data_IF_888389495310
#
_entry.id   IF_888389495310
#
_cell.length_a   1.000
_cell.length_b   1.000
_cell.length_c   1.000
_cell.angle_alpha   90.00
_cell.angle_beta   90.00
_cell.angle_gamma   90.00
#
_symmetry.space_group_name_H-M   'P 1'
#
loop_
_entity.id
_entity.type
_entity.pdbx_description
1 polymer ?
#
# COMPACT_ATOMS: atom_id res chain seq x y z
N UNK A 1 -22.88 23.60 -18.32
CA UNK A 1 -22.16 25.20 -18.36
C UNK A 1 -21.00 25.17 -17.85
N UNK A 2 -19.91 25.02 -18.78
CA UNK A 2 -18.34 25.07 -18.02
C UNK A 2 -17.61 26.41 -17.49
N UNK A 3 -18.16 26.02 -16.73
CA UNK A 3 -17.46 27.33 -15.42
C UNK A 3 -15.83 27.44 -16.03
N UNK A 4 -15.81 28.44 -16.16
CA UNK A 4 -14.26 28.81 -16.45
C UNK A 4 -13.42 29.46 -14.95
N UNK A 5 -13.28 28.81 -14.92
CA UNK A 5 -12.08 29.16 -13.39
C UNK A 5 -11.18 29.85 -13.65
N UNK A 6 -10.57 30.45 -12.87
CA UNK A 6 -9.00 31.37 -12.83
C UNK A 6 -8.11 30.16 -13.07
N UNK A 7 -7.22 29.67 -13.26
CA UNK A 7 -5.90 29.03 -13.23
C UNK A 7 -5.48 28.02 -11.80
N UNK A 8 -5.83 28.95 -10.90
CA UNK A 8 -5.78 28.66 -9.31
C UNK A 8 -7.06 29.59 -8.56
N UNK A 9 -7.88 28.40 -7.34
CA UNK A 9 -8.64 29.21 -6.96
C UNK A 9 -8.10 28.93 -4.86
N UNK A 10 -8.62 30.17 -4.57
CA UNK A 10 -8.24 30.58 -3.00
C UNK A 10 -9.26 29.13 -2.23
N UNK A 11 -8.29 28.54 -1.14
CA UNK A 11 -9.68 27.54 -0.10
C UNK A 11 -10.56 27.29 -0.26
N UNK A 12 -11.23 28.77 -0.12
CA UNK A 12 -12.52 29.07 0.50
C UNK A 12 -13.26 29.07 -0.64
N UNK A 13 -12.91 29.74 -1.76
CA UNK A 13 -13.38 29.61 -3.21
C UNK A 13 -13.67 28.06 -4.27
N UNK A 14 -12.64 27.56 -3.31
CA UNK A 14 -12.37 26.34 -3.86
C UNK A 14 -13.99 25.50 -3.38
N UNK A 15 -14.10 25.42 -2.22
CA UNK A 15 -14.99 24.91 -1.66
C UNK A 15 -16.39 25.04 -2.41
N UNK A 16 -16.46 26.68 -2.15
CA UNK A 16 -17.99 26.79 -2.97
C UNK A 16 -18.13 26.59 -4.17
N UNK A 17 -17.33 26.53 -4.77
CA UNK A 17 -17.24 25.98 -6.21
C UNK A 17 -17.74 24.59 -6.56
N UNK A 18 -16.95 23.61 -5.61
CA UNK A 18 -17.42 22.35 -5.28
C UNK A 18 -18.35 22.14 -5.31
N UNK A 19 -19.06 22.74 -3.87
CA UNK A 19 -20.17 22.93 -3.26
C UNK A 19 -21.13 23.11 -4.25
N UNK A 20 -21.14 24.04 -5.39
CA UNK A 20 -22.35 24.49 -5.99
C UNK A 20 -21.99 23.01 -7.66
N UNK A 21 -21.04 22.25 -7.61
CA UNK A 21 -20.79 21.09 -8.90
C UNK A 21 -21.26 19.92 -7.90
N UNK A 22 -21.15 19.80 -7.07
CA UNK A 22 -21.75 18.57 -6.31
C UNK A 22 -23.32 18.50 -6.12
N UNK A 23 -23.87 19.48 -5.68
CA UNK A 23 -25.30 20.16 -5.47
C UNK A 23 -26.08 19.72 -7.01
N UNK A 24 -25.27 20.78 -8.38
CA UNK A 24 -25.68 20.30 -9.47
C UNK A 24 -25.60 18.88 -10.40
N UNK A 25 -24.89 18.37 -9.83
CA UNK A 25 -24.44 17.06 -9.96
C UNK A 25 -25.96 15.79 -9.35
N UNK A 26 -25.98 16.56 -7.95
CA UNK A 26 -27.53 15.18 -7.55
C UNK A 26 -28.33 15.83 -7.71
N UNK A 27 -28.91 17.33 -8.34
CA UNK A 27 -29.80 17.84 -9.04
C UNK A 27 -30.32 17.34 -10.31
N UNK A 28 -29.11 17.06 -10.64
CA UNK A 28 -29.22 16.26 -12.48
C UNK A 28 -29.55 14.81 -12.30
N UNK A 29 -28.81 14.08 -11.14
CA UNK A 29 -29.28 12.63 -10.85
C UNK A 29 -30.47 12.21 -10.32
N UNK A 30 -31.09 13.00 -9.91
CA UNK A 30 -32.25 13.03 -9.72
C UNK A 30 -33.92 13.05 -10.30
N UNK A 31 -33.02 14.40 -11.49
CA UNK A 31 -34.35 14.59 -12.27
C UNK A 31 -34.22 13.72 -12.92
N UNK A 32 -33.22 12.83 -13.97
CA UNK A 32 -32.95 11.65 -14.63
C UNK A 32 -33.50 10.62 -13.69
N UNK A 33 -33.72 10.59 -12.84
CA UNK A 33 -34.48 9.38 -11.65
C UNK A 33 -32.98 8.17 -11.40
N UNK A 34 -32.96 8.12 -10.21
CA UNK A 34 -32.28 7.52 -9.51
C UNK A 34 -32.98 5.60 -9.49
N UNK A 35 -32.52 4.85 -10.45
CA UNK A 35 -33.23 3.78 -10.29
C UNK A 35 -32.23 2.74 -9.62
N UNK A 36 -31.11 3.00 -9.96
CA UNK A 36 -29.97 2.26 -9.03
C UNK A 36 -28.63 2.96 -8.33
N UNK A 37 -28.08 2.61 -7.47
CA UNK A 37 -27.35 3.65 -6.74
C UNK A 37 -26.09 3.69 -7.56
N UNK A 38 -25.87 5.18 -7.51
CA UNK A 38 -24.38 5.89 -8.53
C UNK A 38 -23.78 7.05 -7.81
N UNK A 39 -22.54 6.23 -8.15
CA UNK A 39 -21.23 7.33 -7.58
C UNK A 39 -21.63 8.65 -8.49
N UNK A 40 -21.23 10.37 -7.77
CA UNK A 40 -21.32 11.31 -8.08
C UNK A 40 -19.74 11.86 -7.78
N UNK A 41 -18.63 13.05 -8.80
CA UNK A 41 -17.78 12.99 -8.14
C UNK A 41 -17.77 14.54 -9.34
N UNK A 42 -17.18 15.65 -8.34
CA UNK A 42 -16.63 16.67 -8.82
C UNK A 42 -15.30 17.14 -8.35
N UNK A 43 -14.85 17.53 -9.24
CA UNK A 43 -13.34 18.12 -8.64
C UNK A 43 -13.27 19.86 -9.42
N UNK A 44 -12.50 20.65 -8.45
CA UNK A 44 -11.48 21.79 -8.81
C UNK A 44 -10.47 22.05 -8.39
N UNK A 45 -9.62 22.83 -9.23
CA UNK A 45 -8.54 23.27 -9.02
C UNK A 45 -8.08 24.11 -7.65
N UNK A 46 -7.48 23.78 -7.22
CA UNK A 46 -7.16 24.72 -5.78
C UNK A 46 -5.86 25.54 -5.87
N UNK A 47 -5.49 26.26 -4.75
CA UNK A 47 -4.04 26.75 -4.66
C UNK A 47 -3.15 25.26 -4.39
N UNK A 48 -1.98 25.53 -4.17
CA UNK A 48 -0.60 24.21 -3.89
C UNK A 48 -1.24 23.72 -2.20
N UNK A 49 -1.40 23.08 -2.41
CA UNK A 49 -2.24 22.37 -1.18
C UNK A 49 -1.21 20.77 -1.17
N UNK A 50 0.18 20.84 -0.08
CA UNK A 50 0.53 19.12 0.26
C UNK A 50 -0.22 18.79 0.86
N UNK A 51 -0.64 17.05 -0.10
CA UNK A 51 -1.62 16.18 0.06
C UNK A 51 -1.32 15.10 1.52
N UNK A 52 -0.36 15.42 2.23
CA UNK A 52 -0.40 14.52 3.36
C UNK A 52 -0.30 15.71 4.51
N UNK A 53 -0.30 16.87 4.79
CA UNK A 53 -0.23 18.20 5.19
C UNK A 53 -1.56 18.01 5.19
N UNK A 54 -2.01 17.96 4.31
CA UNK A 54 -4.07 18.59 4.18
C UNK A 54 -4.64 17.67 5.30
N UNK A 55 -3.73 15.90 4.77
CA UNK A 55 -4.63 14.99 5.68
C UNK A 55 -4.25 15.08 7.19
N UNK A 56 -3.03 15.69 7.33
CA UNK A 56 -3.05 15.44 9.07
C UNK A 56 -4.17 17.10 9.49
N UNK A 57 -4.58 17.49 8.92
CA UNK A 57 -5.48 18.74 9.25
C UNK A 57 -6.89 17.98 9.57
N UNK A 58 -6.95 16.75 8.88
CA UNK A 58 -8.45 16.18 9.05
C UNK A 58 -8.86 15.27 10.56
N UNK A 59 -7.73 15.36 11.12
CA UNK A 59 -8.23 14.68 12.39
C UNK A 59 -8.27 13.45 12.30
N UNK A 60 -9.72 12.81 13.49
CA UNK A 60 -9.64 11.75 13.15
C UNK A 60 -10.95 11.03 12.47
N UNK A 61 -11.15 11.25 11.28
CA UNK A 61 -11.57 10.73 10.12
C UNK A 61 -11.44 9.58 10.08
N UNK A 62 -12.12 8.81 9.20
CA UNK A 62 -11.30 7.90 7.87
C UNK A 62 -10.38 8.74 6.87
N UNK A 63 -9.21 8.64 7.43
CA UNK A 63 -8.13 8.86 6.28
C UNK A 63 -7.32 7.61 5.41
N UNK A 64 -7.39 7.93 4.41
CA UNK A 64 -6.17 8.05 2.98
C UNK A 64 -5.28 8.49 2.32
N UNK A 65 -4.19 7.94 1.96
CA UNK A 65 -3.13 8.07 1.65
C UNK A 65 -2.42 7.36 0.89
N UNK A 66 -1.49 8.12 -0.83
CA UNK A 66 -1.45 6.86 -1.36
C UNK A 66 -0.19 7.97 -1.86
N UNK A 67 1.11 7.63 -2.50
CA UNK A 67 2.40 8.68 -3.05
C UNK A 67 2.90 7.36 -3.82
N UNK A 68 2.67 7.38 -5.27
CA UNK A 68 3.73 6.48 -6.03
C UNK A 68 4.54 6.56 -5.67
N UNK A 69 5.79 5.43 -6.11
CA UNK A 69 7.57 5.28 -5.53
C UNK A 69 8.19 6.24 -6.78
N UNK A 70 7.53 6.80 -7.80
CA UNK A 70 7.59 7.62 -8.77
C UNK A 70 7.64 9.14 -8.82
N UNK A 71 6.72 9.46 -7.77
CA UNK A 71 6.55 10.55 -7.33
C UNK A 71 5.39 11.40 -8.80
N UNK A 72 4.54 10.07 -9.22
CA UNK A 72 4.14 11.13 -10.64
C UNK A 72 2.15 11.06 -10.20
N UNK A 73 2.24 10.31 -9.00
CA UNK A 73 0.86 10.68 -8.60
C UNK A 73 0.76 10.54 -6.92
N UNK A 74 -0.04 11.34 -6.33
CA UNK A 74 -0.07 11.72 -4.69
C UNK A 74 -1.30 11.66 -4.31
N UNK A 75 -2.11 11.56 -3.64
CA UNK A 75 -3.29 11.57 -3.37
C UNK A 75 -3.69 11.30 -1.38
N UNK A 76 -4.33 12.03 -0.81
CA UNK A 76 -5.10 11.98 0.75
C UNK A 76 -6.35 12.39 0.21
N UNK A 77 -6.86 11.43 1.26
CA UNK A 77 -8.49 11.08 0.87
C UNK A 77 -8.40 11.37 2.12
N UNK A 78 -9.93 11.75 2.74
CA UNK A 78 -10.25 12.18 4.19
C UNK A 78 -12.25 11.78 3.81
N UNK A 79 -12.47 10.78 4.91
CA UNK A 79 -14.19 10.49 5.35
C UNK A 79 -14.33 9.38 4.37
N UNK A 80 -14.95 8.50 3.59
CA UNK A 80 -15.53 7.66 3.37
C UNK A 80 -17.02 7.96 2.46
N UNK A 81 -16.75 7.87 0.89
CA UNK A 81 -18.13 8.02 -0.46
C UNK A 81 -18.75 7.09 0.00
N UNK A 82 -17.70 5.75 -0.47
CA UNK A 82 -18.16 4.56 -0.69
C UNK A 82 -16.91 3.22 -0.10
N UNK A 83 -17.65 2.16 0.45
CA UNK A 83 -16.84 0.88 0.59
C UNK A 83 -16.92 -0.35 0.65
N UNK A 84 -16.17 -1.06 -0.36
CA UNK A 84 -16.06 -2.57 -0.73
C UNK A 84 -15.36 -3.14 0.47
N UNK A 85 -15.98 -3.89 1.28
CA UNK A 85 -15.13 -4.92 2.34
C UNK A 85 -15.85 -6.19 2.68
N UNK A 86 -15.09 -7.08 3.07
CA UNK A 86 -15.60 -8.75 3.53
C UNK A 86 -14.44 -8.61 4.63
N UNK A 87 -14.99 -9.87 5.37
CA UNK A 87 -14.26 -10.07 6.63
C UNK A 87 -14.32 -11.84 6.45
N UNK A 88 -14.39 -12.13 5.36
CA UNK A 88 -14.24 -13.52 4.69
C UNK A 88 -13.50 -13.90 3.81
N UNK A 89 -13.11 -15.13 3.13
CA UNK A 89 -12.52 -15.20 1.62
C UNK A 89 -12.61 -14.40 0.48
N UNK A 90 -11.59 -13.75 -0.01
CA UNK A 90 -12.10 -12.58 -0.92
C UNK A 90 -11.96 -13.62 -2.14
N UNK A 91 -13.51 -13.61 -3.00
CA UNK A 91 -13.84 -13.87 -4.43
C UNK A 91 -13.38 -12.76 -4.79
N UNK A 92 -11.96 -12.15 -5.57
CA UNK A 92 -11.55 -11.78 -6.46
C UNK A 92 -12.21 -10.94 -7.70
N UNK A 93 -12.98 -12.08 -8.41
CA UNK A 93 -13.66 -11.15 -9.45
C UNK A 93 -15.18 -10.84 -9.29
N UNK A 94 -15.48 -11.19 -8.28
CA UNK A 94 -16.57 -10.42 -7.09
C UNK A 94 -15.95 -8.93 -7.20
N UNK A 95 -15.04 -8.89 -6.36
CA UNK A 95 -14.86 -7.56 -6.12
C UNK A 95 -14.11 -6.92 -7.04
N UNK A 96 -13.47 -7.15 -8.07
CA UNK A 96 -13.11 -6.60 -9.36
C UNK A 96 -14.47 -5.94 -10.03
N UNK A 97 -14.95 -6.64 -10.25
CA UNK A 97 -16.27 -6.34 -10.87
C UNK A 97 -17.48 -5.71 -10.31
N UNK A 98 -17.31 -5.57 -8.96
CA UNK A 98 -18.29 -4.48 -8.10
C UNK A 98 -17.26 -3.36 -8.15
N UNK A 99 -15.66 -3.17 -8.11
CA UNK A 99 -15.25 -2.04 -8.37
C UNK A 99 -15.37 -1.05 -9.50
N UNK A 100 -15.09 -2.16 -10.46
CA UNK A 100 -15.37 -1.52 -12.18
C UNK A 100 -16.76 -0.86 -12.28
N UNK A 101 -17.98 -1.77 -11.78
CA UNK A 101 -19.64 -1.20 -12.17
C UNK A 101 -19.39 0.31 -11.21
N UNK A 102 -18.48 0.53 -10.36
CA UNK A 102 -19.05 1.61 -9.22
C UNK A 102 -18.13 2.91 -10.10
N UNK A 103 -16.94 2.32 -10.83
CA UNK A 103 -15.96 3.47 -11.31
C UNK A 103 -16.40 3.82 -12.93
N UNK A 104 -16.69 2.28 -13.94
CA UNK A 104 -16.67 2.69 -15.36
C UNK A 104 -18.14 3.76 -15.51
N UNK A 105 -19.21 4.27 -14.24
CA UNK A 105 -20.14 4.95 -14.95
C UNK A 105 -20.00 6.52 -14.57
N UNK A 106 -18.75 6.89 -13.98
CA UNK A 106 -18.31 8.09 -13.27
C UNK A 106 -17.75 9.13 -13.71
N UNK A 107 -16.23 8.23 -13.84
CA UNK A 107 -15.19 9.70 -13.73
C UNK A 107 -13.88 8.65 -14.19
N UNK A 108 -12.78 8.77 -14.85
CA UNK A 108 -11.76 8.36 -15.28
C UNK A 108 -11.41 8.27 -14.11
N UNK A 109 -10.60 9.37 -13.34
CA UNK A 109 -10.20 9.78 -11.91
C UNK A 109 -10.49 9.12 -11.05
N UNK A 110 -11.92 8.37 -11.25
CA UNK A 110 -12.10 8.05 -9.69
C UNK A 110 -11.59 6.66 -9.52
N UNK A 111 -11.26 6.48 -7.78
CA UNK A 111 -10.22 5.39 -7.48
C UNK A 111 -10.94 5.18 -6.15
N UNK A 112 -10.93 3.84 -6.41
CA UNK A 112 -10.76 3.27 -4.77
C UNK A 112 -9.27 3.00 -4.02
N UNK A 113 -9.26 2.77 -3.39
CA UNK A 113 -7.89 2.80 -2.65
C UNK A 113 -8.33 1.69 -1.11
N UNK A 114 -7.02 0.66 -1.05
CA UNK A 114 -7.42 -0.51 -0.38
C UNK A 114 -6.20 -0.99 -0.38
N UNK A 115 -6.45 -2.54 0.08
CA UNK A 115 -5.54 -3.53 -0.11
C UNK A 115 -6.45 -5.15 0.59
N UNK A 116 -5.71 -5.73 1.06
CA UNK A 116 -6.08 -6.97 1.13
C UNK A 116 -5.04 -7.89 1.83
N UNK A 117 -5.60 -9.04 2.66
CA UNK A 117 -4.54 -9.81 3.55
C UNK A 117 -4.27 -10.91 3.05
N UNK A 118 -2.20 -10.91 3.44
CA UNK A 118 -1.15 -11.95 2.86
C UNK A 118 -1.88 -13.39 3.06
N UNK A 119 -2.89 -14.00 3.51
CA UNK A 119 -3.13 -15.20 3.76
C UNK A 119 -5.29 -14.44 3.99
N UNK A 120 -5.40 -15.40 2.99
CA UNK A 120 -7.00 -15.31 2.94
C UNK A 120 -7.46 -16.99 3.94
N UNK A 121 -6.67 -17.48 3.95
CA UNK A 121 -7.40 -18.55 4.90
C UNK A 121 -7.12 -18.88 6.32
N UNK A 122 -6.29 -18.15 6.91
CA UNK A 122 -6.00 -17.72 8.44
C UNK A 122 -6.85 -16.68 8.80
N UNK A 123 -7.60 -17.24 10.47
CA UNK A 123 -8.36 -16.41 10.76
C UNK A 123 -7.87 -14.73 11.22
N UNK A 124 -8.67 -13.44 11.22
CA UNK A 124 -8.29 -12.42 10.97
C UNK A 124 -8.17 -11.80 12.76
N UNK A 125 -6.87 -11.94 12.94
CA UNK A 125 -6.76 -11.82 14.32
C UNK A 125 -7.17 -10.29 14.58
N UNK A 126 -7.72 -10.02 15.86
CA UNK A 126 -8.46 -9.04 16.47
C UNK A 126 -8.17 -7.27 16.17
N UNK A 127 -6.70 -6.97 15.83
CA UNK A 127 -6.09 -6.45 15.47
C UNK A 127 -6.53 -5.82 14.21
N UNK A 128 -6.64 -6.40 13.48
CA UNK A 128 -7.02 -6.45 12.07
C UNK A 128 -8.15 -6.72 11.32
N UNK A 129 -9.37 -6.66 12.04
CA UNK A 129 -10.57 -6.69 12.18
C UNK A 129 -11.07 -5.23 11.40
N UNK A 130 -10.77 -4.16 12.01
CA UNK A 130 -11.12 -3.12 10.73
C UNK A 130 -10.51 -3.08 9.55
N UNK A 131 -9.82 -4.04 9.30
CA UNK A 131 -9.29 -3.85 7.56
C UNK A 131 -9.92 -5.08 6.84
N UNK A 132 -10.87 -6.59 7.58
CA UNK A 132 -10.98 -7.41 6.91
C UNK A 132 -10.10 -8.15 6.23
N UNK A 133 -10.79 -9.00 5.50
CA UNK A 133 -10.43 -9.90 4.27
C UNK A 133 -9.74 -8.96 2.96
N UNK A 134 -10.63 -8.14 2.82
CA UNK A 134 -10.39 -6.89 2.06
C UNK A 134 -10.82 -6.04 2.42
N UNK A 135 -10.30 -4.07 2.30
CA UNK A 135 -11.07 -3.58 2.26
C UNK A 135 -10.62 -2.22 1.28
N UNK A 136 -11.49 -1.72 0.47
CA UNK A 136 -11.39 -0.53 -0.38
C UNK A 136 -12.35 0.08 -0.62
N UNK A 137 -11.51 1.79 -0.22
CA UNK A 137 -12.22 3.21 0.06
C UNK A 137 -12.33 3.69 -0.97
N UNK A 138 -13.64 4.46 -1.23
CA UNK A 138 -13.79 5.49 -2.21
C UNK A 138 -13.80 6.74 -1.01
N UNK A 139 -12.46 7.94 -1.29
CA UNK A 139 -12.72 8.85 0.05
C UNK A 139 -13.78 9.75 -0.16
N UNK A 140 -14.15 10.10 0.45
CA UNK A 140 -15.05 11.76 0.37
C UNK A 140 -14.83 12.64 0.01
N UNK A 141 -13.61 13.15 0.67
CA UNK A 141 -13.12 14.56 -0.35
C UNK A 141 -11.48 13.89 -0.26
N UNK A 142 -11.11 14.66 -1.45
CA UNK A 142 -9.75 14.60 -1.82
C UNK A 142 -8.84 15.66 -2.19
N UNK A 143 -7.89 15.47 -1.64
CA UNK A 143 -6.77 16.28 -2.62
C UNK A 143 -5.51 15.62 -3.36
N UNK A 144 -5.63 16.05 -4.58
CA UNK A 144 -4.70 15.04 -5.10
C UNK A 144 -3.43 16.29 -6.19
N UNK A 145 -2.46 16.34 -6.37
CA UNK A 145 -1.57 16.62 -7.44
C UNK A 145 -1.55 15.97 -8.29
N UNK A 146 -1.79 16.12 -9.79
CA UNK A 146 -1.40 16.17 -10.99
C UNK A 146 -0.78 17.58 -11.95
N UNK A 147 0.95 16.19 -12.16
CA UNK A 147 1.61 17.66 -12.60
C UNK A 147 2.20 18.74 -11.54
N UNK A 148 1.87 20.02 -11.84
CA UNK A 148 1.95 21.46 -10.91
C UNK A 148 1.02 22.08 -10.47
N UNK A 149 -0.32 21.21 -10.58
CA UNK A 149 -2.25 21.61 -10.12
C UNK A 149 -2.32 20.62 -9.01
N UNK A 150 -3.06 21.38 -8.26
CA UNK A 150 -3.57 21.01 -7.02
C UNK A 150 -4.92 20.40 -7.24
N UNK A 151 -5.43 19.46 -6.55
CA UNK A 151 -6.86 19.74 -7.05
C UNK A 151 -7.90 18.59 -5.78
N UNK A 152 -9.05 19.46 -4.96
CA UNK A 152 -9.50 19.31 -4.61
C UNK A 152 -11.32 18.61 -4.94
N UNK A 153 -11.75 17.19 -4.84
CA UNK A 153 -12.14 16.58 -5.02
C UNK A 153 -13.27 15.96 -4.01
N UNK A 154 -14.82 15.92 -4.80
CA UNK A 154 -15.55 15.27 -3.54
C UNK A 154 -16.16 14.20 -4.32
N UNK A 155 -16.12 13.20 -3.52
CA UNK A 155 -17.54 12.15 -3.92
C UNK A 155 -18.44 11.69 -3.37
N UNK A 156 -19.38 11.44 -4.12
CA UNK A 156 -20.50 10.87 -3.06
C UNK A 156 -21.76 9.93 -3.68
N UNK A 157 -22.50 9.47 -2.93
CA UNK A 157 -23.75 8.46 -3.29
C UNK A 157 -24.79 8.87 -3.71
N UNK A 158 -25.52 8.94 -4.47
CA UNK A 158 -27.10 8.58 -4.64
C UNK A 158 -27.45 7.07 -4.71
N UNK A 159 -28.20 6.91 -3.76
CA UNK A 159 -29.12 5.81 -3.65
C UNK A 159 -30.66 6.06 -4.07
N UNK A 160 -31.38 5.02 -4.53
CA UNK A 160 -32.70 5.33 -5.42
C UNK A 160 -33.96 5.32 -4.27
N UNK A 161 -33.61 4.92 -2.74
CA UNK A 161 -34.58 5.47 -1.79
C UNK A 161 -34.09 7.25 -1.05
N UNK A 162 -33.21 7.09 -1.46
CA UNK A 162 -33.03 9.39 -1.10
C UNK A 162 -32.86 9.08 0.37
N UNK A 163 -31.94 9.74 0.93
CA UNK A 163 -31.53 10.58 2.56
C UNK A 163 -31.08 11.54 2.24
N UNK A 164 -30.63 12.24 3.05
CA UNK A 164 -30.01 13.75 2.86
C UNK A 164 -28.69 13.77 3.11
N UNK A 165 -28.19 13.08 1.76
CA UNK A 165 -26.74 13.02 1.51
C UNK A 165 -25.87 14.28 1.03
N UNK A 166 -26.87 14.55 0.46
CA UNK A 166 -26.58 16.11 -0.47
C UNK A 166 -25.97 16.75 0.43
N UNK A 167 -27.35 17.00 1.93
CA UNK A 167 -27.19 18.29 2.83
C UNK A 167 -25.87 17.67 3.88
N UNK A 168 -25.68 16.35 4.39
CA UNK A 168 -24.38 16.07 5.08
C UNK A 168 -23.13 16.48 4.28
N UNK A 169 -22.96 16.61 2.79
CA UNK A 169 -22.37 16.47 1.84
C UNK A 169 -21.69 18.06 2.19
N UNK A 170 -22.38 18.58 1.83
CA UNK A 170 -22.20 20.19 1.93
C UNK A 170 -21.71 20.53 3.44
N UNK A 171 -22.20 20.14 3.98
CA UNK A 171 -21.45 20.29 5.65
C UNK A 171 -20.01 19.98 6.18
N UNK A 172 -20.51 19.40 5.45
CA UNK A 172 -19.03 18.36 5.72
C UNK A 172 -17.80 19.01 4.95
N UNK A 173 -17.95 19.49 3.93
CA UNK A 173 -17.58 20.57 2.83
C UNK A 173 -17.18 21.66 3.44
N UNK A 174 -18.04 22.50 4.14
CA UNK A 174 -18.32 23.83 4.29
C UNK A 174 -17.01 23.37 5.71
N UNK A 175 -17.35 22.54 6.91
CA UNK A 175 -16.07 21.84 8.09
C UNK A 175 -15.60 21.52 7.86
N UNK A 176 -14.90 21.25 6.45
CA UNK A 176 -13.41 20.33 5.99
C UNK A 176 -12.56 21.69 6.55
N UNK A 177 -10.90 21.53 7.31
CA UNK A 177 -10.03 21.87 7.55
C UNK A 177 -9.49 22.23 6.49
N UNK A 178 -8.56 22.84 6.15
CA UNK A 178 -7.41 23.34 5.55
C UNK A 178 -5.78 23.95 6.15
N UNK A 179 -4.93 23.48 5.72
CA UNK A 179 -3.91 23.78 6.82
C UNK A 179 -3.39 25.19 6.56
N UNK A 180 -3.38 25.48 7.98
CA UNK A 180 -2.74 26.52 8.60
C UNK A 180 -1.36 26.20 8.94
N UNK A 181 -0.50 27.68 9.31
CA UNK A 181 0.80 27.86 9.85
C UNK A 181 0.64 26.49 11.36
N UNK A 182 -0.12 25.95 11.01
CA UNK A 182 -0.07 24.78 12.01
C UNK A 182 1.12 23.73 12.31
N UNK A 183 1.50 23.65 13.44
CA UNK A 183 2.86 22.81 13.81
C UNK A 183 2.35 21.50 13.62
N UNK A 184 2.69 20.54 12.89
CA UNK A 184 2.70 18.96 13.56
C UNK A 184 2.20 18.71 14.46
N UNK A 185 1.42 17.56 14.47
CA UNK A 185 1.67 17.06 16.18
C UNK A 185 2.82 16.01 16.33
N UNK A 186 3.37 15.81 17.82
CA UNK A 186 4.45 15.33 18.09
C UNK A 186 3.85 13.84 18.16
N UNK A 187 4.91 12.84 17.60
CA UNK A 187 4.64 11.63 17.80
C UNK A 187 5.33 11.16 19.38
N UNK A 188 4.14 10.66 19.82
CA UNK A 188 4.45 10.23 21.35
C UNK A 188 5.52 9.24 21.16
N UNK A 189 6.68 9.10 22.59
CA UNK A 189 7.60 8.27 22.89
C UNK A 189 6.73 6.97 23.33
N UNK A 190 7.43 5.98 23.05
CA UNK A 190 7.13 4.68 22.95
C UNK A 190 7.94 4.35 24.96
N UNK A 191 6.45 3.68 24.97
CA UNK A 191 6.86 2.98 27.10
C UNK A 191 7.29 1.88 26.91
N UNK A 192 6.95 1.13 26.29
CA UNK A 192 8.06 -0.52 25.85
C UNK A 192 7.64 -0.77 24.51
N UNK A 193 8.39 -1.71 24.06
CA UNK A 193 9.47 -2.48 23.27
C UNK A 193 8.76 -3.61 23.25
N UNK A 194 8.21 -4.91 22.65
CA UNK A 194 7.99 -6.16 22.67
C UNK A 194 8.25 -7.24 21.05
N UNK A 195 9.32 -7.65 21.33
CA UNK A 195 9.48 -8.57 20.47
C UNK A 195 8.97 -10.06 19.71
N UNK A 196 8.47 -9.95 19.02
CA UNK A 196 7.84 -11.31 18.34
C UNK A 196 7.90 -11.68 16.82
N UNK A 197 8.96 -12.60 16.39
CA UNK A 197 9.63 -13.54 17.14
C UNK A 197 10.76 -13.29 17.63
N UNK A 198 11.11 -13.40 19.19
CA UNK A 198 12.55 -13.39 19.47
C UNK A 198 13.83 -14.10 18.83
N UNK A 199 14.82 -14.18 18.90
CA UNK A 199 16.18 -14.85 18.52
C UNK A 199 16.43 -16.10 18.77
N UNK A 200 15.44 -16.48 19.43
CA UNK A 200 16.09 -18.14 20.24
C UNK A 200 14.87 -18.58 18.63
N UNK A 201 13.81 -18.10 19.14
CA UNK A 201 12.84 -19.00 17.93
C UNK A 201 13.06 -18.75 16.34
N UNK A 202 13.05 -17.41 16.01
CA UNK A 202 14.05 -16.91 14.88
C UNK A 202 14.68 -18.25 14.17
N UNK A 203 15.68 -18.54 14.86
CA UNK A 203 16.81 -19.39 14.62
C UNK A 203 16.19 -20.65 14.65
N UNK A 204 15.49 -21.14 15.55
CA UNK A 204 14.81 -22.72 15.37
C UNK A 204 13.88 -23.02 14.00
N UNK A 205 13.13 -21.86 13.80
CA UNK A 205 12.60 -21.77 12.40
C UNK A 205 13.36 -21.61 11.22
N UNK A 206 14.53 -20.80 11.46
CA UNK A 206 15.39 -21.10 10.00
C UNK A 206 16.01 -22.18 9.99
N UNK A 207 16.45 -23.40 10.98
CA UNK A 207 16.63 -24.67 11.08
C UNK A 207 15.84 -25.43 10.45
N UNK A 208 14.41 -25.12 11.05
CA UNK A 208 13.54 -26.14 10.52
C UNK A 208 13.16 -25.83 8.87
N UNK A 209 13.33 -24.75 8.26
CA UNK A 209 13.14 -24.00 6.97
C UNK A 209 14.40 -25.03 5.91
N UNK A 210 15.54 -24.81 6.47
CA UNK A 210 16.77 -25.20 5.84
C UNK A 210 16.21 -26.99 5.81
N UNK A 211 15.89 -27.81 7.05
CA UNK A 211 15.85 -29.44 6.99
C UNK A 211 14.71 -29.51 5.84
N UNK A 212 13.43 -28.60 5.36
CA UNK A 212 12.31 -28.86 4.95
C UNK A 212 13.21 -28.31 3.35
N UNK A 213 13.75 -27.64 2.83
CA UNK A 213 14.91 -27.82 1.77
C UNK A 213 15.57 -29.10 1.41
N UNK A 214 15.90 -29.75 2.14
CA UNK A 214 16.51 -31.19 2.23
C UNK A 214 15.84 -31.84 1.71
N UNK A 215 14.70 -32.48 2.04
CA UNK A 215 13.56 -33.06 1.58
C UNK A 215 12.85 -32.37 0.49
N UNK A 216 13.29 -31.63 -0.23
CA UNK A 216 12.51 -30.75 -1.61
C UNK A 216 10.84 -30.09 -1.21
N UNK A 217 10.45 -29.90 0.00
CA UNK A 217 9.58 -29.62 -0.02
C UNK A 217 9.27 -27.99 -0.10
N UNK A 218 10.11 -27.52 0.12
CA UNK A 218 10.42 -26.20 -0.06
C UNK A 218 11.50 -25.48 -0.61
N UNK A 219 11.78 -24.56 -1.52
CA UNK A 219 12.88 -23.90 -1.85
C UNK A 219 13.43 -22.67 -1.84
N UNK A 220 12.51 -22.13 -1.06
CA UNK A 220 12.26 -20.48 -0.34
C UNK A 220 11.28 -20.58 0.45
N UNK A 221 11.10 -19.91 1.58
CA UNK A 221 10.57 -19.33 2.41
C UNK A 221 10.29 -18.14 3.04
N UNK A 222 9.69 -17.02 3.05
CA UNK A 222 9.89 -15.42 4.07
C UNK A 222 9.59 -15.82 5.07
N UNK A 223 10.38 -15.55 6.13
CA UNK A 223 9.88 -15.57 7.42
C UNK A 223 10.21 -14.35 8.09
N UNK A 224 8.72 -13.69 8.73
CA UNK A 224 8.82 -12.38 9.69
C UNK A 224 8.37 -12.11 10.91
N UNK A 225 9.33 -11.35 11.93
CA UNK A 225 8.53 -10.86 12.78
C UNK A 225 7.96 -9.72 13.06
N UNK A 226 7.47 -9.23 13.99
CA UNK A 226 6.57 -8.11 14.47
C UNK A 226 7.61 -7.76 15.70
N UNK A 227 7.35 -6.02 15.55
CA UNK A 227 8.02 -5.47 16.80
C UNK A 227 6.83 -4.77 17.40
N UNK A 228 6.32 -4.71 18.47
CA UNK A 228 5.73 -4.16 18.82
C UNK A 228 5.69 -2.81 20.07
N UNK A 229 5.54 -1.72 19.63
CA UNK A 229 5.23 -0.63 20.62
C UNK A 229 4.43 -0.45 21.16
N UNK A 230 4.03 0.00 22.63
CA UNK A 230 3.32 0.70 23.57
C UNK A 230 3.46 1.78 23.51
N UNK A 231 2.42 3.15 23.41
CA UNK A 231 2.52 4.42 23.42
C UNK A 231 1.26 4.70 25.20
N UNK A 232 1.10 5.58 25.44
CA UNK A 232 0.45 6.57 26.82
C UNK A 232 -0.94 6.69 25.96
N UNK A 233 -0.37 7.43 24.76
CA UNK A 233 -1.68 7.69 23.78
C UNK A 233 -1.68 7.35 22.67
N UNK A 234 -3.09 7.36 21.47
CA UNK A 234 -2.85 6.80 19.98
C UNK A 234 -1.96 7.45 19.82
N UNK A 235 -0.87 7.18 18.84
CA UNK A 235 -0.23 7.77 17.74
C UNK A 235 -0.75 8.34 16.63
N UNK A 236 -0.60 9.48 15.87
CA UNK A 236 -1.00 9.99 15.01
C UNK A 236 -0.49 9.38 13.90
N UNK A 237 -1.05 8.52 13.20
CA UNK A 237 -1.17 7.40 11.85
C UNK A 237 0.22 8.12 10.59
N UNK A 238 -0.59 9.52 10.31
CA UNK A 238 -0.32 10.46 9.27
C UNK A 238 0.67 11.14 9.90
N UNK A 239 1.32 11.44 10.99
CA UNK A 239 2.59 11.90 11.82
C UNK A 239 3.62 11.13 11.58
N UNK A 240 3.10 10.01 11.96
CA UNK A 240 4.45 8.82 11.78
C UNK A 240 4.95 8.37 9.78
N UNK A 241 3.46 8.16 9.38
CA UNK A 241 3.76 8.53 8.07
C UNK A 241 4.66 9.70 7.39
N UNK A 242 4.43 10.95 7.52
CA UNK A 242 5.32 11.91 7.51
C UNK A 242 6.71 11.94 7.97
N UNK A 243 7.25 11.65 9.06
CA UNK A 243 8.54 11.49 9.47
C UNK A 243 8.90 10.60 8.79
N UNK A 244 8.40 9.22 8.28
CA UNK A 244 8.70 8.16 7.72
C UNK A 244 8.84 8.79 6.24
N UNK A 245 8.36 9.19 5.43
CA UNK A 245 8.47 9.74 3.78
C UNK A 245 9.80 10.62 3.67
N UNK A 246 10.13 11.31 5.03
CA UNK A 246 11.25 12.21 4.67
C UNK A 246 12.71 11.32 4.10
N UNK A 247 12.73 10.00 5.14
CA UNK A 247 13.81 9.45 4.99
C UNK A 247 13.87 8.13 3.79
N UNK A 248 12.52 7.98 3.02
CA UNK A 248 12.16 6.83 2.40
C UNK A 248 11.91 7.52 1.17
N UNK A 249 13.06 7.82 0.21
CA UNK A 249 12.84 8.08 -1.17
C UNK A 249 12.61 7.09 -1.61
N UNK A 250 12.39 7.08 -3.31
CA UNK A 250 12.19 5.80 -3.82
C UNK A 250 11.21 4.71 -3.05
N UNK A 251 9.75 4.82 -2.44
CA UNK A 251 9.21 4.12 -2.04
C UNK A 251 7.78 4.44 -1.94
N UNK A 252 6.67 3.46 -2.52
CA UNK A 252 5.54 3.94 -2.02
C UNK A 252 4.90 3.92 -1.16
N UNK A 253 4.32 5.30 -0.54
CA UNK A 253 3.88 5.92 0.59
C UNK A 253 2.40 5.68 0.99
N UNK A 254 2.05 4.91 1.93
CA UNK A 254 0.82 4.52 2.34
C UNK A 254 0.28 5.19 3.36
N UNK A 255 -1.11 5.26 3.99
CA UNK A 255 -1.95 5.27 4.92
C UNK A 255 -3.01 4.78 4.65
N UNK A 256 -3.67 3.45 5.41
CA UNK A 256 -5.24 3.20 5.33
C UNK A 256 -5.96 3.03 6.80
N UNK A 257 -6.22 4.17 7.08
CA UNK A 257 -7.27 4.53 8.29
C UNK A 257 -8.51 4.31 8.52
N UNK A 258 -9.27 3.27 8.18
CA UNK A 258 -10.39 2.84 8.10
C UNK A 258 -11.03 3.58 9.52
N UNK A 259 -10.64 4.12 10.88
CA UNK A 259 -10.96 4.31 11.90
C UNK A 259 -10.04 5.25 13.11
N UNK A 260 -10.46 6.02 13.40
CA UNK A 260 -9.42 6.03 14.74
C UNK A 260 -9.22 5.34 15.59
N UNK A 261 -7.62 5.10 15.57
CA UNK A 261 -7.43 4.10 16.59
C UNK A 261 -6.45 2.95 15.73
N UNK A 262 -7.20 2.63 14.26
CA UNK A 262 -6.66 1.90 13.39
C UNK A 262 -6.55 2.07 11.87
N UNK A 263 -4.90 2.03 11.86
CA UNK A 263 -4.52 2.42 10.32
C UNK A 263 -3.33 1.46 10.10
N UNK A 264 -3.13 1.23 8.84
CA UNK A 264 -1.60 0.67 8.52
C UNK A 264 -1.18 1.95 7.34
N UNK A 265 0.22 2.01 7.95
CA UNK A 265 1.20 2.58 7.24
C UNK A 265 2.20 1.63 6.49
N UNK A 266 2.88 2.55 5.44
CA UNK A 266 4.33 1.96 5.09
C UNK A 266 4.73 2.51 3.78
N UNK A 267 5.93 2.55 3.82
CA UNK A 267 6.72 3.38 2.47
C UNK A 267 7.85 1.78 1.99
N UNK A 268 6.57 1.96 1.02
CA UNK A 268 6.75 0.19 0.54
C UNK A 268 7.82 0.47 -1.01
N UNK A 269 9.03 -0.16 -1.01
CA UNK A 269 10.20 -0.29 -2.12
C UNK A 269 9.44 -1.11 -3.47
N UNK A 270 8.66 -1.77 -2.99
CA UNK A 270 8.24 -2.81 -3.86
C UNK A 270 6.73 -2.90 -4.69
N UNK A 271 6.68 -2.65 -6.08
CA UNK A 271 5.98 -2.69 -6.73
C UNK A 271 5.20 -4.14 -7.18
N UNK A 272 4.22 -4.32 -6.71
CA UNK A 272 3.40 -5.73 -6.79
C UNK A 272 2.81 -5.64 -8.84
N UNK A 273 2.17 -4.64 -9.12
CA UNK A 273 2.08 -4.14 -10.44
C UNK A 273 1.81 -2.72 -10.16
N UNK A 274 1.70 -2.29 -11.65
CA UNK A 274 1.10 -0.78 -12.11
C UNK A 274 0.43 -1.53 -13.55
N UNK A 275 -0.58 -0.96 -13.89
CA UNK A 275 -1.48 -1.44 -14.76
C UNK A 275 -2.05 -0.45 -15.49
N UNK A 276 -1.65 -0.01 -16.56
CA UNK A 276 -1.80 1.28 -17.40
C UNK A 276 -2.87 0.44 -18.71
N UNK A 277 -4.04 0.68 -18.81
CA UNK A 277 -5.04 0.44 -19.77
C UNK A 277 -4.63 -1.19 -19.75
N UNK A 278 -4.09 -2.07 -20.58
CA UNK A 278 -3.59 -3.46 -20.32
C UNK A 278 -2.11 -3.49 -20.26
N UNK A 279 -1.14 -2.56 -20.41
CA UNK A 279 0.21 -2.42 -19.84
C UNK A 279 0.10 -2.62 -18.59
N UNK A 280 1.02 -3.90 -18.48
CA UNK A 280 1.09 -4.14 -17.04
C UNK A 280 2.65 -4.34 -16.39
N UNK A 281 3.23 -3.51 -16.26
CA UNK A 281 4.74 -3.31 -15.05
C UNK A 281 4.80 -4.07 -14.13
N UNK A 282 5.93 -4.77 -13.66
CA UNK A 282 5.57 -5.62 -12.65
C UNK A 282 7.41 -5.50 -12.21
N UNK A 283 8.02 -6.27 -11.14
CA UNK A 283 9.09 -6.17 -10.91
C UNK A 283 9.77 -7.18 -9.74
N UNK A 284 10.69 -8.05 -10.05
CA UNK A 284 11.10 -8.86 -9.21
C UNK A 284 12.44 -8.15 -8.51
N UNK A 285 12.03 -7.78 -7.00
CA UNK A 285 13.35 -7.33 -6.44
C UNK A 285 13.59 -8.27 -5.20
N UNK A 286 14.61 -8.88 -4.97
CA UNK A 286 15.34 -9.20 -3.78
C UNK A 286 16.62 -9.25 -3.47
N UNK A 287 17.22 -10.14 -2.89
CA UNK A 287 18.77 -9.81 -2.41
C UNK A 287 18.85 -8.37 -1.71
N UNK A 288 19.38 -8.52 -1.19
CA UNK A 288 19.83 -7.47 0.11
C UNK A 288 21.38 -6.96 0.61
N UNK A 289 21.90 -5.75 -0.05
CA UNK A 289 22.93 -5.10 1.04
C UNK A 289 22.52 -3.78 2.03
N UNK A 290 23.20 -3.34 2.30
CA UNK A 290 23.26 -1.77 3.03
C UNK A 290 23.73 -1.44 2.16
N UNK A 291 23.79 0.16 2.24
CA UNK A 291 24.18 0.89 1.48
C UNK A 291 25.39 1.27 2.65
N UNK A 292 26.39 1.96 1.63
CA UNK A 292 27.75 2.16 1.93
C UNK A 292 28.03 3.47 2.95
N UNK A 293 28.97 3.75 3.62
CA UNK A 293 29.23 5.40 4.30
C UNK A 293 29.49 6.01 3.10
N UNK A 294 30.44 5.31 2.66
CA UNK A 294 31.24 6.40 1.45
C UNK A 294 30.84 5.76 -0.53
N UNK A 295 30.87 6.80 -1.53
CA UNK A 295 30.40 6.08 -2.33
C UNK A 295 31.55 4.66 -2.65
N UNK A 296 32.74 4.93 -2.35
CA UNK A 296 33.38 3.79 -3.00
C UNK A 296 32.83 2.61 -1.87
N UNK A 297 32.74 2.70 -0.83
CA UNK A 297 32.25 1.82 0.27
C UNK A 297 30.67 1.10 -0.69
N UNK A 298 29.81 2.18 -1.02
CA UNK A 298 28.65 2.11 -1.54
C UNK A 298 28.35 0.45 -3.05
N UNK A 299 29.49 1.28 -3.80
CA UNK A 299 29.80 -0.01 -4.91
C UNK A 299 30.70 -1.09 -4.85
N UNK A 300 31.55 -0.81 -3.76
CA UNK A 300 31.97 -2.26 -3.64
C UNK A 300 30.72 -3.20 -2.44
N UNK A 301 30.11 -2.77 -2.20
CA UNK A 301 28.81 -3.73 -1.82
C UNK A 301 27.74 -3.70 -2.88
N UNK A 302 28.09 -2.88 -4.10
CA UNK A 302 27.10 -3.01 -5.01
C UNK A 302 27.86 -4.12 -6.34
N UNK A 303 28.78 -3.73 -6.12
CA UNK A 303 29.39 -5.25 -6.78
C UNK A 303 29.33 -6.64 -6.07
N UNK A 304 29.43 -6.98 -5.29
CA UNK A 304 29.35 -8.11 -4.02
C UNK A 304 27.85 -8.66 -3.89
N UNK A 305 27.06 -7.59 -4.26
CA UNK A 305 25.40 -8.14 -4.53
C UNK A 305 25.66 -8.51 -5.68
N UNK A 306 26.22 -7.61 -6.75
CA UNK A 306 25.88 -8.36 -8.05
C UNK A 306 26.46 -9.82 -8.44
N UNK A 307 27.96 -9.77 -7.63
CA UNK A 307 28.84 -11.40 -7.76
C UNK A 307 28.50 -12.36 -7.12
N UNK A 308 27.58 -12.30 -6.02
CA UNK A 308 26.80 -13.91 -5.30
C UNK A 308 26.01 -14.40 -5.51
N UNK A 309 26.78 -15.27 -5.70
CA UNK A 309 25.83 -17.16 -6.33
C UNK A 309 24.49 -17.24 -5.41
N UNK A 310 24.78 -16.64 -4.22
CA UNK A 310 23.48 -16.79 -3.19
C UNK A 310 22.40 -16.05 -3.52
N UNK A 311 22.90 -14.70 -3.75
CA UNK A 311 21.81 -13.75 -3.69
C UNK A 311 21.45 -13.56 -5.31
N UNK A 312 22.25 -14.11 -6.03
CA UNK A 312 21.47 -14.16 -7.67
C UNK A 312 20.55 -14.92 -7.97
N UNK A 313 20.88 -16.76 -7.13
CA UNK A 313 19.60 -17.23 -7.20
C UNK A 313 18.72 -17.06 -6.50
N UNK A 314 18.66 -16.27 -5.01
CA UNK A 314 17.64 -16.01 -4.19
C UNK A 314 16.73 -15.36 -5.48
N UNK A 315 17.21 -14.23 -6.18
CA UNK A 315 16.86 -12.99 -7.21
C UNK A 315 16.01 -13.71 -8.01
N UNK A 316 16.25 -14.97 -9.09
CA UNK A 316 16.40 -15.97 -9.94
C UNK A 316 14.76 -16.78 -9.71
N UNK A 317 14.65 -16.76 -8.19
CA UNK A 317 13.25 -17.69 -7.83
C UNK A 317 12.30 -16.72 -7.69
N UNK A 318 12.64 -15.26 -7.51
CA UNK A 318 11.20 -14.14 -7.76
C UNK A 318 11.14 -13.80 -8.90
N UNK A 319 12.02 -13.36 -10.04
CA UNK A 319 12.16 -13.13 -11.52
C UNK A 319 11.56 -14.69 -12.17
N UNK A 320 11.25 -15.63 -12.41
CA UNK A 320 11.06 -16.78 -13.36
C UNK A 320 10.05 -17.00 -12.37
N UNK A 321 9.32 -16.53 -11.22
CA UNK A 321 7.52 -16.70 -10.53
C UNK A 321 6.94 -15.49 -11.26
N UNK A 322 7.37 -14.43 -11.22
CA UNK A 322 7.28 -13.47 -11.80
C UNK A 322 7.09 -13.54 -13.53
N UNK A 323 7.99 -13.68 -14.19
CA UNK A 323 8.03 -13.85 -15.03
C UNK A 323 6.66 -15.37 -16.14
N UNK A 324 6.52 -15.99 -14.91
CA UNK A 324 5.82 -17.04 -15.39
C UNK A 324 4.11 -16.77 -15.25
N UNK A 325 4.21 -15.90 -13.98
CA UNK A 325 2.29 -15.95 -13.56
C UNK A 325 2.39 -14.36 -14.44
N UNK A 326 2.95 -13.58 -14.97
CA UNK A 326 2.61 -12.42 -16.44
C UNK A 326 2.31 -13.55 -17.25
N UNK A 327 3.88 -14.58 -17.79
CA UNK A 327 3.16 -15.18 -19.19
C UNK A 327 2.44 -15.63 -19.18
N UNK A 328 1.38 -16.39 -18.13
CA UNK A 328 0.11 -16.81 -18.38
C UNK A 328 -1.08 -16.00 -18.44
N UNK A 329 -0.76 -14.62 -17.94
CA UNK A 329 -2.02 -13.70 -18.03
C UNK A 329 -1.86 -12.38 -19.14
N UNK A 330 -0.61 -12.51 -19.79
CA UNK A 330 0.23 -11.90 -20.75
C UNK A 330 -0.12 -11.71 -22.57
N UNK A 331 -0.09 -11.32 -23.20
CA UNK A 331 0.15 -11.84 -24.78
C UNK A 331 1.38 -11.89 -24.71
N UNK A 332 2.08 -10.63 -24.57
CA UNK A 332 3.73 -10.56 -24.30
C UNK A 332 4.04 -9.84 -23.64
N UNK A 333 5.26 -10.90 -22.92
CA UNK A 333 6.17 -10.38 -21.75
C UNK A 333 7.53 -10.22 -22.17
N UNK A 334 8.11 -8.92 -21.54
CA UNK A 334 9.21 -8.46 -22.00
C UNK A 334 10.09 -8.31 -20.21
N UNK A 335 11.19 -9.01 -20.46
CA UNK A 335 12.24 -9.05 -18.81
C UNK A 335 13.14 -8.14 -19.84
N UNK A 336 13.73 -7.29 -18.92
CA UNK A 336 15.00 -6.80 -18.90
C UNK A 336 16.28 -7.71 -19.15
N UNK A 337 16.81 -7.59 -20.00
CA UNK A 337 18.42 -8.42 -20.23
C UNK A 337 19.01 -8.35 -18.38
N UNK A 338 19.54 -7.07 -18.52
CA UNK A 338 20.58 -7.11 -17.50
C UNK A 338 20.03 -7.27 -15.86
N UNK A 339 21.08 -7.34 -15.18
CA UNK A 339 20.73 -7.18 -13.68
C UNK A 339 20.72 -5.83 -13.43
N UNK A 340 19.62 -5.08 -12.52
CA UNK A 340 19.78 -4.19 -12.13
C UNK A 340 20.46 -4.05 -10.63
N UNK A 341 21.14 -2.89 -10.03
CA UNK A 341 20.62 -2.56 -8.76
C UNK A 341 20.14 -1.37 -8.56
N UNK A 342 18.49 -1.70 -7.54
CA UNK A 342 17.81 -1.06 -6.88
C UNK A 342 18.07 -0.05 -6.02
N UNK A 343 19.10 1.02 -5.53
CA UNK A 343 19.30 2.11 -4.39
C UNK A 343 18.10 2.35 -3.66
N UNK A 344 18.14 1.97 -2.39
CA UNK A 344 16.93 3.20 -1.71
C UNK A 344 18.21 3.87 -0.82
N UNK A 345 17.37 4.41 0.37
CA UNK A 345 18.55 5.01 1.39
C UNK A 345 19.22 4.28 2.34
N UNK A 346 18.82 3.60 2.72
CA UNK A 346 19.55 2.65 3.61
C UNK A 346 20.21 1.48 3.26
N UNK A 347 19.44 0.64 1.71
CA UNK A 347 19.61 -0.73 1.84
C UNK A 347 19.55 -0.72 0.05
N UNK A 348 19.91 -1.86 -0.92
CA UNK A 348 20.40 -1.67 -2.12
C UNK A 348 19.71 -3.02 -2.65
N UNK A 349 19.03 -3.42 -3.76
CA UNK A 349 18.25 -4.85 -3.79
C UNK A 349 18.59 -5.11 -5.75
N UNK A 350 18.69 -6.16 -5.64
CA UNK A 350 18.59 -6.95 -7.12
C UNK A 350 17.21 -5.94 -7.97
N UNK A 351 17.22 -5.92 -8.81
CA UNK A 351 15.80 -5.88 -9.64
C UNK A 351 16.08 -6.28 -10.81
N UNK A 352 14.81 -6.55 -11.54
CA UNK A 352 14.50 -7.08 -12.91
C UNK A 352 13.29 -6.40 -12.87
N UNK A 353 12.98 -5.83 -14.06
CA UNK A 353 11.88 -4.59 -14.76
C UNK A 353 11.19 -6.31 -15.47
N UNK A 354 10.11 -6.06 -15.53
CA UNK A 354 9.09 -7.25 -16.09
C UNK A 354 7.84 -7.21 -16.88
N UNK A 355 7.31 -6.25 -17.94
CA UNK A 355 6.37 -6.03 -18.57
C UNK A 355 5.44 -6.75 -19.30
N UNK A 356 4.49 -6.15 -19.43
CA UNK A 356 3.97 -7.14 -20.75
C UNK A 356 2.72 -6.30 -20.82
N UNK A 357 1.51 -7.15 -21.84
CA UNK A 357 0.23 -6.59 -22.39
C UNK A 357 -0.76 -7.87 -22.05
N UNK A 358 -1.77 -7.48 -21.05
CA UNK A 358 -2.58 -8.00 -20.40
C UNK A 358 -3.64 -8.91 -21.52
N UNK A 359 -3.74 -10.08 -21.38
CA UNK A 359 -4.95 -10.96 -22.60
C UNK A 359 -6.29 -10.19 -22.33
N UNK A 360 -6.98 -9.79 -23.07
CA UNK A 360 -8.27 -9.00 -23.11
C UNK A 360 -9.42 -9.57 -22.02
N UNK A 361 -9.64 -11.05 -21.81
CA UNK A 361 -9.92 -11.81 -20.93
C UNK A 361 -9.71 -12.05 -19.67
N UNK A 362 -8.50 -11.03 -19.54
CA UNK A 362 -7.81 -11.43 -18.05
C UNK A 362 -7.81 -9.63 -17.33
N UNK A 363 -8.29 -9.76 -16.19
CA UNK A 363 -8.43 -8.53 -15.20
C UNK A 363 -7.54 -8.58 -14.14
N UNK A 364 -7.93 -7.29 -13.19
CA UNK A 364 -7.16 -7.00 -12.33
C UNK A 364 -7.43 -8.18 -10.84
N UNK A 365 -8.24 -8.83 -10.93
CA UNK A 365 -8.04 -9.95 -10.18
C UNK A 365 -7.94 -11.13 -10.43
N UNK A 366 -7.51 -11.48 -12.04
CA UNK A 366 -5.81 -12.23 -12.24
C UNK A 366 -5.19 -12.04 -12.05
N UNK A 367 -4.67 -10.67 -11.86
CA UNK A 367 -3.10 -10.00 -11.46
C UNK A 367 -2.70 -10.26 -10.10
N UNK A 368 -3.94 -9.98 -9.38
CA UNK A 368 -4.22 -9.91 -7.86
C UNK A 368 -3.91 -11.71 -7.54
N UNK A 369 -4.78 -11.98 -7.88
CA UNK A 369 -4.68 -13.64 -7.69
C UNK A 369 -3.41 -14.41 -8.20
N UNK A 370 -2.82 -14.30 -9.09
CA UNK A 370 -1.66 -15.02 -9.74
C UNK A 370 -0.23 -14.24 -8.97
N UNK A 371 -0.26 -12.80 -8.93
CA UNK A 371 1.34 -12.22 -8.36
C UNK A 371 1.40 -12.52 -7.08
N UNK A 372 0.18 -12.25 -6.09
CA UNK A 372 -0.09 -12.41 -4.87
C UNK A 372 0.20 -13.37 -4.08
N UNK A 373 1.26 -14.34 -2.94
CA UNK A 373 2.31 -12.98 -2.64
C UNK A 373 3.41 -13.70 -3.91
N UNK A 374 4.52 -12.62 -3.54
CA UNK A 374 5.26 -13.04 -4.54
C UNK A 374 6.73 -14.17 -3.84
N UNK A 375 7.18 -14.64 -4.62
CA UNK A 375 8.62 -15.60 -3.69
C UNK A 375 9.43 -14.43 -2.95
N UNK A 376 9.32 -12.79 -2.98
CA UNK A 376 10.04 -12.40 -2.40
C UNK A 376 9.61 -12.23 -0.95
N UNK A 377 7.94 -12.84 -0.59
CA UNK A 377 7.47 -12.24 0.62
C UNK A 377 6.59 -13.71 1.09
N UNK A 378 6.04 -14.39 0.53
CA UNK A 378 5.86 -15.65 0.28
C UNK A 378 6.78 -16.80 0.51
N UNK A 379 7.36 -17.23 -0.70
CA UNK A 379 8.15 -18.50 -0.95
C UNK A 379 7.82 -18.94 -2.25
N UNK A 380 8.56 -20.21 -2.40
CA UNK A 380 8.61 -21.07 -3.28
C UNK A 380 8.32 -22.74 -2.78
N UNK A 381 7.48 -23.54 -3.12
CA UNK A 381 6.24 -23.17 -4.18
C UNK A 381 5.54 -22.39 -3.28
N UNK A 382 4.58 -21.64 -3.84
CA UNK A 382 3.64 -20.60 -3.20
C UNK A 382 2.78 -20.73 -2.14
N UNK A 383 1.84 -22.11 -2.68
CA UNK A 383 0.90 -22.36 -1.86
C UNK A 383 1.78 -23.17 -0.23
N UNK A 384 2.96 -24.25 -0.58
CA UNK A 384 3.36 -24.73 0.53
C UNK A 384 4.05 -23.56 1.11
N UNK A 385 4.79 -22.81 0.94
CA UNK A 385 5.31 -21.06 1.23
C UNK A 385 4.46 -20.64 2.07
N UNK A 386 2.72 -20.00 1.84
CA UNK A 386 2.22 -19.66 2.52
C UNK A 386 1.36 -20.44 3.62
N UNK A 387 1.48 -21.83 3.74
CA UNK A 387 0.99 -22.71 4.42
C UNK A 387 2.04 -22.94 5.71
N UNK A 388 3.40 -22.99 5.46
CA UNK A 388 4.46 -22.79 6.35
C UNK A 388 4.68 -21.87 7.25
N UNK A 389 4.22 -20.53 6.60
CA UNK A 389 4.41 -19.29 7.26
C UNK A 389 2.75 -19.29 8.67
N UNK A 390 2.18 -19.29 7.62
CA UNK A 390 0.60 -20.01 8.70
C UNK A 390 1.14 -20.95 9.99
N UNK A 391 2.11 -21.66 10.12
CA UNK A 391 2.38 -22.59 10.82
C UNK A 391 3.61 -22.41 11.84
N UNK A 392 4.33 -21.47 11.22
CA UNK A 392 5.48 -20.78 11.71
C UNK A 392 5.26 -19.91 12.94
N UNK A 393 5.10 -18.78 11.64
CA UNK A 393 4.52 -17.30 12.49
C UNK A 393 3.59 -17.57 13.73
N UNK A 394 4.41 -16.89 14.66
CA UNK A 394 3.17 -16.64 16.28
C UNK A 394 2.31 -15.86 15.84
N UNK A 395 1.87 -15.27 14.83
CA UNK A 395 1.24 -13.68 14.48
C UNK A 395 0.71 -14.00 13.44
N UNK A 396 -1.01 -13.11 13.15
CA UNK A 396 -1.35 -12.75 11.83
C UNK A 396 -0.61 -11.75 11.06
N UNK A 397 0.27 -11.81 10.19
CA UNK A 397 0.45 -10.51 9.39
C UNK A 397 -0.48 -10.03 8.64
N UNK A 398 -2.20 -10.19 8.35
CA UNK A 398 -3.00 -9.57 7.97
C UNK A 398 -2.54 -8.53 6.61
N UNK A 399 -2.44 -7.40 6.81
CA UNK A 399 -2.27 -6.28 5.17
C UNK A 399 -0.58 -6.63 5.28
N UNK A 400 0.09 -7.05 6.49
CA UNK A 400 1.71 -6.70 6.17
C UNK A 400 1.68 -7.98 5.30
N UNK A 401 2.99 -7.32 3.99
CA UNK A 401 3.01 -8.04 2.92
C UNK A 401 2.04 -8.36 1.84
N UNK A 402 0.67 -8.43 2.03
CA UNK A 402 -0.59 -8.06 1.15
C UNK A 402 -0.59 -7.39 0.04
N UNK A 403 -1.18 -7.19 -0.89
CA UNK A 403 -1.06 -5.83 -2.16
C UNK A 403 -2.09 -4.86 -1.08
N UNK A 404 -1.07 -3.39 -1.50
CA UNK A 404 -1.81 -2.61 -0.87
C UNK A 404 -2.19 -1.05 -2.32
N UNK A 405 -2.41 -0.47 -2.31
CA UNK A 405 -2.91 0.51 -3.61
C UNK A 405 -4.02 0.95 -3.77
N UNK A 406 -4.36 0.45 -5.27
CA UNK A 406 -5.58 1.56 -6.00
C UNK A 406 -6.03 1.02 -7.02
N UNK A 407 -7.42 1.46 -7.73
CA UNK A 407 -8.04 0.81 -8.75
C UNK A 407 -8.52 1.73 -9.14
N UNK A 408 -8.58 1.85 -10.56
CA UNK A 408 -9.77 3.15 -11.45
C UNK A 408 -9.78 2.06 -12.38
N UNK A 409 -10.92 2.86 -13.13
CA UNK A 409 -11.64 2.67 -14.51
C UNK A 409 -10.68 1.81 -15.57
N UNK A 410 -9.45 2.67 -15.66
CA UNK A 410 -8.45 2.33 -16.78
C UNK A 410 -7.15 1.70 -16.33
N UNK A 411 -6.93 1.82 -15.29
CA UNK A 411 -5.42 1.87 -14.56
C UNK A 411 -5.60 0.85 -13.53
N UNK A 412 -4.44 0.68 -12.28
CA UNK A 412 -4.32 0.14 -11.27
C UNK A 412 -3.00 0.08 -10.54
N UNK A 413 -2.57 0.39 -9.43
CA UNK A 413 -1.21 0.16 -8.95
C UNK A 413 -1.23 -0.45 -7.44
N UNK A 414 -0.21 -1.10 -7.27
CA UNK A 414 -0.56 -2.06 -6.19
C UNK A 414 1.06 -2.46 -5.73
N UNK A 415 1.52 -1.63 -4.66
CA UNK A 415 2.79 -2.17 -3.60
C UNK A 415 2.26 -3.42 -2.99
N UNK A 416 3.48 -3.94 -2.55
CA UNK A 416 3.52 -5.14 -1.57
C UNK A 416 3.41 -4.34 -0.30
N UNK A 417 2.92 -4.93 0.88
CA UNK A 417 2.30 -4.08 1.83
C UNK A 417 3.58 -4.38 3.02
N UNK A 418 4.64 -3.94 2.32
CA UNK A 418 6.24 -4.17 3.39
C UNK A 418 6.54 -2.94 3.97
N UNK A 419 7.28 -2.75 4.78
CA UNK A 419 8.24 -1.43 5.26
C UNK A 419 7.09 -0.49 5.85
N UNK A 420 6.81 -1.10 6.66
CA UNK A 420 5.20 -1.15 7.13
C UNK A 420 4.86 -1.65 8.72
N UNK A 421 3.55 -0.67 9.39
CA UNK A 421 3.21 -0.62 10.85
C UNK A 421 1.58 -0.67 10.53
N UNK A 422 1.10 -1.15 12.07
CA UNK A 422 -0.12 -1.26 12.02
C UNK A 422 -0.41 -0.72 13.63
N UNK A 423 -0.61 0.61 13.59
CA UNK A 423 -1.67 1.34 14.64
C UNK A 423 -2.81 0.56 14.88
N UNK A 424 -2.67 0.22 16.34
CA UNK A 424 -4.15 -0.41 16.90
C UNK A 424 -4.33 0.31 18.15
N UNK A 425 -4.91 1.24 18.36
CA UNK A 425 -4.77 1.82 19.74
C UNK A 425 -3.66 2.60 20.16
N UNK A 426 -3.45 1.89 20.87
CA UNK A 426 -2.16 2.56 22.05
C UNK A 426 -0.73 1.84 21.58
N UNK A 427 -1.30 1.13 20.35
CA UNK A 427 0.12 0.30 19.53
C UNK A 427 0.65 0.25 18.76
N UNK A 428 1.78 0.29 18.28
CA UNK A 428 2.30 0.46 16.36
C UNK A 428 3.07 -1.00 16.66
N UNK A 429 2.71 -1.66 15.61
CA UNK A 429 3.17 -3.58 15.41
C UNK A 429 4.30 -3.16 14.09
N UNK A 430 5.29 -3.30 14.44
CA UNK A 430 6.20 -2.63 12.89
C UNK A 430 5.99 -4.07 12.72
N UNK A 431 6.38 -4.73 11.07
CA UNK A 431 7.20 -5.31 10.35
C UNK A 431 8.07 -5.80 9.86
N UNK A 432 8.89 -7.07 9.39
CA UNK A 432 9.93 -7.08 8.70
C UNK A 432 10.43 -8.72 8.43
N UNK A 433 10.54 -9.16 7.06
CA UNK A 433 10.82 -10.59 6.94
C UNK A 433 11.94 -10.58 6.16
N UNK A 434 12.44 -11.68 6.61
CA UNK A 434 14.09 -12.21 5.22
C UNK A 434 13.61 -13.71 4.59
N UNK A 435 14.11 -13.63 3.17
CA UNK A 435 14.01 -14.64 2.67
C UNK A 435 14.68 -15.77 3.11
N UNK A 436 13.90 -17.05 3.01
CA UNK A 436 15.03 -18.13 3.76
C UNK A 436 15.30 -19.23 2.57
N UNK A 437 16.85 -18.90 2.10
CA UNK A 437 17.16 -20.51 0.97
C UNK A 437 18.40 -21.48 1.54
N UNK A 438 18.59 -22.37 0.96
CA UNK A 438 19.89 -22.92 0.95
C UNK A 438 20.76 -22.23 1.38
N UNK A 439 21.84 -22.14 2.98
CA UNK A 439 22.59 -21.91 2.71
C UNK A 439 22.58 -20.23 3.97
N UNK A 440 21.27 -20.33 3.99
CA UNK A 440 20.84 -19.09 5.08
C UNK A 440 21.44 -19.41 6.15
N UNK A 441 21.99 -18.26 7.02
CA UNK A 441 22.80 -18.17 8.27
C UNK A 441 21.56 -17.38 9.29
N UNK A 442 21.19 -18.13 10.44
CA UNK A 442 20.01 -17.34 11.41
C UNK A 442 20.78 -16.25 11.70
N UNK A 443 21.69 -15.70 12.22
CA UNK A 443 21.99 -14.59 13.01
C UNK A 443 22.14 -13.34 11.88
N UNK A 444 22.71 -13.63 10.50
CA UNK A 444 22.97 -12.76 8.88
C UNK A 444 21.25 -12.43 8.93
N UNK A 445 20.06 -13.19 9.08
CA UNK A 445 19.12 -12.88 8.56
C UNK A 445 18.36 -12.19 9.88
N UNK A 446 18.47 -12.42 11.42
CA UNK A 446 18.31 -11.89 11.71
C UNK A 446 19.00 -10.26 11.63
N UNK A 447 19.97 -9.84 11.22
CA UNK A 447 20.60 -8.69 11.30
C UNK A 447 20.31 -8.02 10.02
N UNK A 448 19.95 -8.69 9.14
CA UNK A 448 18.79 -8.11 8.32
C UNK A 448 17.34 -7.82 8.48
N UNK A 449 16.94 -8.08 9.26
CA UNK A 449 15.46 -7.93 9.63
C UNK A 449 15.59 -6.73 10.69
N UNK A 450 16.65 -6.50 11.52
CA UNK A 450 16.47 -5.42 12.44
C UNK A 450 17.23 -3.90 11.29
N UNK A 451 18.01 -3.97 10.37
CA UNK A 451 18.18 -3.08 9.53
C UNK A 451 16.74 -2.93 8.45
N UNK A 452 15.83 -3.75 8.01
CA UNK A 452 14.77 -3.90 7.53
C UNK A 452 13.69 -2.87 8.56
N UNK A 453 14.06 -3.18 9.81
CA UNK A 453 13.11 -2.24 10.85
C UNK A 453 13.51 -1.00 10.98
N UNK A 454 14.91 -0.64 11.14
CA UNK A 454 15.71 0.58 11.41
C UNK A 454 14.71 2.15 10.66
N UNK A 455 14.48 2.66 9.88
CA UNK A 455 13.32 3.56 9.51
C UNK A 455 12.24 3.68 10.50
N UNK A 456 11.61 2.68 11.00
CA UNK A 456 10.71 3.13 12.06
C UNK A 456 10.69 3.13 13.16
N UNK A 457 12.29 2.84 13.88
CA UNK A 457 13.40 3.08 14.77
C UNK A 457 13.40 3.59 15.30
N UNK A 458 14.18 4.71 13.80
CA UNK A 458 14.29 5.96 13.93
C UNK A 458 13.06 6.91 14.34
N UNK A 459 12.62 6.66 13.84
CA UNK A 459 11.20 8.40 14.00
C UNK A 459 10.95 7.72 15.66
N UNK A 460 11.03 6.51 15.83
CA UNK A 460 10.42 6.50 17.34
C UNK A 460 11.34 6.69 18.44
N UNK A 461 12.48 7.02 18.15
CA UNK A 461 13.55 6.93 19.02
C UNK A 461 14.24 8.28 18.96
N UNK A 462 14.38 9.27 17.78
CA UNK A 462 14.88 10.82 17.64
C UNK A 462 13.92 11.58 18.08
N UNK A 463 13.95 12.47 18.84
CA UNK A 463 13.20 13.49 19.21
C UNK A 463 12.76 14.51 18.19
#
# INVERSE_FOLDING_TARGET
MTLLFPDTVEHGEAKQALAAMIQQAFESAHARGVEKRRVLRAEVPVEDVVPLQWLEAQGNRSRGYWCDRDREYELAGAGTADILSADAECDYDELIDRLRNAIAAVHPNLRYFGGMRFSQRSPIAGKWQPFGAYRFVLPRFEVLNRGAQSYLACNAIVEPNGGDELGKVLEALEAMPFPGDASSAPIPVPTRRIDTTDRARWSSEIDRALQAFSVNRLKKVVLAREVVFEFEEVPDPVALLRKLAQDAQHCAHFCFQPKYGAAFIGASPERLYKRQSRYVLSEAVAATRPRGATDAEDAALEAELLASDKDIREHRFVRDSVCADLGARCKTVHVDKDLSVLKLPNVQHLCTRIEGILEQDNTDADLLRTLHPTPAVGGLPKEGAVRWIAEAEPFDRGWFAGPVGWISGDGAEFAVGIRSGLVSDKTLSVYAGAGIVPGSVAEEEWTEIENKLSPFLGILTKP
#
